data_IF_658851213422
#
_entry.id   IF_658851213422
#
_cell.length_a   1.000
_cell.length_b   1.000
_cell.length_c   1.000
_cell.angle_alpha   90.00
_cell.angle_beta   90.00
_cell.angle_gamma   90.00
#
_symmetry.space_group_name_H-M   'P 1'
#
loop_
_entity.id
_entity.type
_entity.pdbx_description
1 polymer ?
#
# COMPACT_ATOMS: atom_id res chain seq x y z
N UNK A 1 -3.90 31.95 30.61
CA UNK A 1 -3.16 31.62 29.54
C UNK A 1 -3.30 31.01 28.83
N UNK A 2 -3.89 30.89 27.44
CA UNK A 2 -4.92 29.74 26.59
C UNK A 2 -3.66 28.62 26.53
N UNK A 3 -3.79 27.36 26.76
CA UNK A 3 -2.84 26.34 26.63
C UNK A 3 -2.57 26.58 24.83
N UNK A 4 -1.62 26.62 24.51
CA UNK A 4 -0.74 26.16 22.86
C UNK A 4 -1.64 25.39 22.62
N UNK A 5 -2.37 25.27 21.12
CA UNK A 5 -2.75 24.13 20.75
C UNK A 5 -1.59 22.68 20.60
N UNK A 6 -0.32 23.28 20.65
CA UNK A 6 0.86 22.10 20.30
C UNK A 6 0.84 21.67 21.81
N UNK A 7 0.61 21.93 23.05
CA UNK A 7 0.70 20.89 24.10
C UNK A 7 -0.33 20.19 24.38
N UNK A 8 -1.41 20.21 23.64
CA UNK A 8 -2.62 19.11 23.74
C UNK A 8 -2.09 18.01 22.54
N UNK A 9 -1.56 18.59 21.41
CA UNK A 9 -1.55 17.50 20.53
C UNK A 9 -0.12 16.64 20.53
N UNK A 10 0.72 17.01 21.20
CA UNK A 10 1.80 16.64 21.98
C UNK A 10 1.58 15.24 23.06
N UNK A 11 0.78 15.97 23.78
CA UNK A 11 0.52 14.92 25.16
C UNK A 11 -0.31 13.74 23.79
N UNK A 12 -0.68 13.90 22.84
CA UNK A 12 -1.65 12.88 22.53
C UNK A 12 -0.99 11.45 21.57
N UNK A 13 0.30 11.98 21.41
CA UNK A 13 1.33 11.53 20.27
C UNK A 13 0.73 11.48 18.31
N UNK A 14 -0.32 12.51 18.64
CA UNK A 14 -0.99 11.87 17.12
C UNK A 14 -0.64 13.53 16.35
N UNK A 15 0.28 13.78 15.66
CA UNK A 15 0.78 14.94 15.18
C UNK A 15 0.45 15.16 13.86
N UNK A 16 0.74 14.28 12.96
CA UNK A 16 -0.09 13.49 11.54
C UNK A 16 -1.57 14.25 11.47
N UNK A 17 -2.50 13.90 12.55
CA UNK A 17 -3.95 14.31 12.32
C UNK A 17 -3.79 16.19 12.30
N UNK A 18 -3.69 16.62 12.65
CA UNK A 18 -3.40 18.39 12.86
C UNK A 18 -2.82 19.04 11.75
N UNK A 19 -1.69 18.56 11.13
CA UNK A 19 -1.24 18.94 9.91
C UNK A 19 -1.55 18.61 8.95
N UNK A 20 -2.62 17.23 8.95
CA UNK A 20 -3.18 17.07 7.64
C UNK A 20 -4.75 18.06 7.91
N UNK A 21 -5.25 17.86 9.10
CA UNK A 21 -6.26 19.35 8.95
C UNK A 21 -6.14 20.80 8.79
N UNK A 22 -5.15 20.71 9.14
CA UNK A 22 -4.12 22.36 8.68
C UNK A 22 -4.47 22.45 6.86
N UNK A 23 -3.79 21.59 6.65
CA UNK A 23 -3.62 21.23 5.43
C UNK A 23 -4.56 21.41 4.24
N UNK A 24 -5.70 21.16 4.94
CA UNK A 24 -7.05 21.08 4.27
C UNK A 24 -7.64 22.21 4.66
N UNK A 25 -7.74 22.64 5.36
CA UNK A 25 -8.52 24.08 6.06
C UNK A 25 -7.86 25.19 5.02
N UNK A 26 -6.72 25.43 4.92
CA UNK A 26 -5.50 25.75 4.41
C UNK A 26 -5.87 25.60 2.64
N UNK A 27 -6.07 24.33 2.67
CA UNK A 27 -6.63 23.92 0.62
C UNK A 27 -7.93 24.95 0.69
N UNK A 28 -8.78 24.66 1.41
CA UNK A 28 -10.39 25.04 1.29
C UNK A 28 -10.74 26.53 0.90
N UNK A 29 -9.99 27.15 2.36
CA UNK A 29 -9.81 28.63 2.20
C UNK A 29 -8.91 28.79 1.00
N UNK A 30 -7.84 28.61 0.58
CA UNK A 30 -7.48 28.89 -0.73
C UNK A 30 -8.70 28.99 -1.80
N UNK A 31 -9.11 28.28 -1.92
CA UNK A 31 -10.32 27.71 -3.10
C UNK A 31 -10.85 28.44 -2.99
N UNK A 32 -11.53 28.89 -1.95
CA UNK A 32 -12.42 30.25 -1.42
C UNK A 32 -12.08 31.79 -1.82
N UNK A 33 -10.97 31.96 -1.49
CA UNK A 33 -10.01 32.91 -2.68
C UNK A 33 -9.90 33.03 -3.90
N UNK A 34 -9.80 31.74 -4.52
CA UNK A 34 -9.67 31.76 -6.04
C UNK A 34 -11.18 31.69 -6.50
N UNK A 35 -12.76 31.58 -5.69
CA UNK A 35 -13.54 31.97 -6.54
C UNK A 35 -14.45 33.14 -5.66
N UNK A 36 -13.68 33.98 -5.70
CA UNK A 36 -14.39 35.30 -5.08
C UNK A 36 -15.05 35.12 -3.35
N UNK A 37 -15.39 34.13 -2.67
CA UNK A 37 -16.05 33.69 -1.91
C UNK A 37 -15.63 34.72 -0.61
N UNK A 38 -14.22 34.68 -0.08
CA UNK A 38 -13.34 35.39 0.79
C UNK A 38 -12.53 36.21 0.18
N UNK A 39 -11.84 37.23 0.67
CA UNK A 39 -10.76 38.43 -0.13
C UNK A 39 -9.16 37.96 0.61
N UNK A 40 -9.52 37.16 1.32
CA UNK A 40 -8.09 36.99 1.72
C UNK A 40 -8.55 35.27 2.63
N UNK A 41 -6.97 34.73 3.09
CA UNK A 41 -7.41 33.08 3.35
C UNK A 41 -6.92 33.52 4.55
N UNK A 42 -7.62 32.99 5.52
CA UNK A 42 -7.67 33.04 7.52
C UNK A 42 -6.57 32.12 7.89
N UNK A 43 -6.61 30.88 7.04
CA UNK A 43 -5.38 29.77 7.09
C UNK A 43 -4.22 29.96 6.58
N UNK A 44 -4.08 31.24 6.48
CA UNK A 44 -2.32 31.45 5.35
C UNK A 44 -1.46 31.59 6.71
N UNK A 45 -1.50 32.24 8.04
CA UNK A 45 -0.92 32.85 9.36
C UNK A 45 -0.71 31.21 10.03
N UNK A 46 -1.29 30.61 9.82
CA UNK A 46 -1.03 29.07 10.54
C UNK A 46 0.17 28.16 10.25
N UNK A 47 0.79 28.45 9.30
CA UNK A 47 2.05 27.88 8.78
C UNK A 47 2.88 27.66 9.79
N UNK A 48 3.22 26.74 10.81
CA UNK A 48 4.21 27.04 11.23
C UNK A 48 4.23 26.58 12.58
N UNK A 49 2.62 26.82 13.08
CA UNK A 49 2.28 27.08 14.34
C UNK A 49 2.04 25.37 14.99
N UNK A 50 2.11 24.84 13.93
CA UNK A 50 1.88 23.13 14.67
C UNK A 50 3.42 22.31 14.21
N UNK A 51 4.37 22.29 15.43
CA UNK A 51 5.46 21.67 15.31
C UNK A 51 5.79 20.47 14.70
N UNK A 52 6.66 20.84 13.65
CA UNK A 52 6.93 19.23 12.80
C UNK A 52 7.53 18.56 13.44
N UNK A 53 7.16 17.32 13.52
CA UNK A 53 7.80 16.08 14.20
C UNK A 53 8.49 15.78 12.88
N UNK A 54 9.66 15.11 13.31
CA UNK A 54 10.75 14.33 12.15
C UNK A 54 10.09 13.08 12.17
N UNK A 55 9.82 12.85 10.45
CA UNK A 55 8.78 12.00 10.18
C UNK A 55 10.00 10.20 10.75
N UNK A 56 9.57 9.65 11.67
CA UNK A 56 10.32 7.93 11.78
C UNK A 56 10.03 7.02 11.20
N UNK A 57 11.00 7.05 10.04
CA UNK A 57 10.66 6.11 9.35
C UNK A 57 10.49 4.55 9.44
N UNK A 58 9.29 3.96 9.44
CA UNK A 58 9.31 2.10 9.84
C UNK A 58 10.99 1.43 10.01
N UNK A 59 11.08 0.83 10.39
CA UNK A 59 12.26 -0.45 10.47
C UNK A 59 12.25 -1.03 9.04
N UNK A 60 12.96 -0.38 8.48
CA UNK A 60 14.04 -1.90 7.48
C UNK A 60 14.44 -2.82 7.56
N UNK A 61 14.59 -3.84 6.79
CA UNK A 61 15.17 -4.65 6.89
C UNK A 61 16.72 -4.41 6.74
N UNK A 62 18.16 -4.46 7.31
CA UNK A 62 19.49 -4.13 6.84
C UNK A 62 19.64 -5.36 6.02
N UNK A 63 20.29 -5.14 4.48
CA UNK A 63 20.32 -6.19 3.72
C UNK A 63 21.42 -7.03 4.49
N UNK A 64 22.62 -6.64 5.05
CA UNK A 64 22.92 -7.62 6.12
C UNK A 64 22.26 -9.05 6.71
N UNK A 65 20.84 -8.52 6.93
CA UNK A 65 19.90 -9.86 7.62
C UNK A 65 19.30 -10.15 6.94
N UNK A 66 19.65 -10.27 4.98
CA UNK A 66 18.42 -10.33 4.41
C UNK A 66 18.93 -12.11 3.76
N UNK A 67 19.90 -12.57 4.55
CA UNK A 67 20.17 -13.93 4.24
C UNK A 67 19.70 -14.80 5.15
N UNK A 68 19.49 -14.15 6.47
CA UNK A 68 18.97 -14.52 8.07
C UNK A 68 17.29 -14.81 7.49
N UNK A 69 16.73 -13.44 6.72
CA UNK A 69 15.42 -13.30 6.71
C UNK A 69 14.86 -14.29 5.49
N UNK A 70 15.67 -14.77 4.41
CA UNK A 70 15.40 -15.99 3.65
C UNK A 70 15.24 -17.42 4.43
N UNK A 71 16.46 -17.60 4.80
CA UNK A 71 16.61 -18.70 5.81
C UNK A 71 15.54 -19.11 6.62
N UNK A 72 14.96 -18.12 7.28
CA UNK A 72 13.62 -18.16 8.06
C UNK A 72 12.60 -18.15 7.84
N UNK A 73 12.15 -17.49 6.42
CA UNK A 73 11.34 -17.67 5.58
C UNK A 73 11.36 -18.92 4.69
N UNK A 74 12.15 -20.04 4.65
CA UNK A 74 12.49 -21.14 3.69
C UNK A 74 12.25 -22.46 5.05
N UNK A 75 12.11 -21.89 6.48
CA UNK A 75 12.18 -23.01 7.50
C UNK A 75 10.51 -22.63 8.22
N UNK A 76 9.51 -21.08 7.31
CA UNK A 76 8.45 -20.95 7.55
C UNK A 76 7.09 -22.31 7.40
N UNK A 77 6.88 -22.48 9.23
CA UNK A 77 5.60 -23.62 8.94
C UNK A 77 4.39 -23.24 9.01
N UNK A 78 4.24 -21.91 8.78
CA UNK A 78 2.51 -21.55 8.80
C UNK A 78 1.96 -22.13 7.21
N UNK A 79 1.28 -21.33 6.72
CA UNK A 79 0.05 -21.48 5.40
C UNK A 79 1.73 -21.61 4.29
N UNK A 80 2.02 -22.60 3.13
CA UNK A 80 2.33 -22.43 1.93
C UNK A 80 2.06 -21.17 1.42
N UNK A 81 0.81 -20.96 1.20
CA UNK A 81 0.81 -19.57 0.12
C UNK A 81 0.93 -18.76 1.06
N UNK A 82 1.15 -18.39 2.60
CA UNK A 82 1.67 -17.02 2.65
C UNK A 82 3.42 -16.79 2.66
N UNK A 83 3.68 -18.27 2.30
CA UNK A 83 5.52 -17.97 2.39
C UNK A 83 5.34 -17.72 1.15
N UNK A 84 4.50 -18.29 -0.06
CA UNK A 84 4.99 -17.91 -1.56
C UNK A 84 4.07 -16.64 -1.65
N UNK A 85 3.68 -15.86 -1.28
CA UNK A 85 3.21 -14.46 -1.34
C UNK A 85 4.24 -13.89 -0.89
N UNK A 86 4.95 -13.64 0.23
CA UNK A 86 6.08 -13.33 0.70
C UNK A 86 7.12 -13.44 -0.15
N UNK A 87 7.19 -14.80 -0.67
CA UNK A 87 8.84 -14.90 -2.15
C UNK A 87 8.01 -14.03 -3.00
N UNK A 88 6.88 -14.20 -3.33
CA UNK A 88 6.20 -13.40 -4.71
C UNK A 88 6.67 -12.21 -4.97
N UNK A 89 6.11 -11.28 -3.26
CA UNK A 89 6.38 -10.15 -3.09
C UNK A 89 8.26 -9.67 -3.27
N UNK A 90 8.58 -10.23 -2.71
CA UNK A 90 10.04 -10.02 -2.75
C UNK A 90 10.96 -10.10 -4.26
N UNK A 91 10.14 -10.79 -5.56
CA UNK A 91 10.31 -11.42 -6.31
C UNK A 91 10.27 -10.11 -7.94
N UNK A 92 8.78 -9.25 -7.03
CA UNK A 92 7.96 -8.97 -8.32
C UNK A 92 8.14 -7.17 -7.85
N UNK A 93 8.04 -6.96 -6.12
CA UNK A 93 7.97 -5.96 -5.48
C UNK A 93 6.59 -4.82 -5.72
N UNK A 94 5.75 -5.68 -6.33
CA UNK A 94 4.25 -4.83 -6.26
C UNK A 94 4.05 -4.61 -4.75
N UNK A 95 2.54 -3.93 -4.98
CA UNK A 95 2.37 -3.79 -3.43
C UNK A 95 1.63 -4.85 -3.04
N UNK A 96 1.72 -4.45 -1.23
CA UNK A 96 0.17 -6.13 -1.02
C UNK A 96 -1.01 -6.19 -1.47
N UNK A 97 -1.66 -5.30 -1.62
CA UNK A 97 -3.12 -5.15 -2.27
C UNK A 97 -3.11 -5.48 -4.06
N UNK A 98 -1.96 -5.70 -4.59
CA UNK A 98 -1.66 -5.96 -5.83
C UNK A 98 -1.76 -7.37 -5.69
N UNK A 99 -0.78 -7.79 -5.23
CA UNK A 99 -0.49 -8.95 -4.49
C UNK A 99 -1.98 -9.97 -3.90
N UNK A 100 -2.36 -9.10 -3.29
CA UNK A 100 -3.35 -10.09 -2.49
C UNK A 100 -4.82 -10.36 -3.28
N UNK A 101 -5.03 -9.28 -4.12
CA UNK A 101 -6.40 -9.23 -5.12
C UNK A 101 -5.77 -9.60 -6.59
N UNK A 102 -4.32 -10.64 -6.46
CA UNK A 102 -4.03 -11.12 -7.96
C UNK A 102 -5.04 -11.97 -8.51
N UNK A 103 -5.14 -12.10 -9.50
CA UNK A 103 -6.36 -13.01 -10.11
C UNK A 103 -5.31 -14.05 -11.39
N UNK A 104 -5.79 -15.37 -11.28
CA UNK A 104 -5.02 -16.22 -12.57
C UNK A 104 -5.16 -15.88 -13.66
N UNK A 105 -6.17 -14.87 -14.54
CA UNK A 105 -6.44 -14.56 -15.55
C UNK A 105 -5.41 -13.25 -16.04
N UNK A 106 -4.80 -12.57 -14.77
CA UNK A 106 -4.02 -11.54 -14.78
C UNK A 106 -2.20 -12.07 -14.91
N UNK A 107 -2.20 -13.42 -14.86
CA UNK A 107 -0.82 -14.15 -15.02
C UNK A 107 -0.82 -14.47 -16.95
N UNK A 108 0.27 -14.44 -17.58
CA UNK A 108 0.60 -14.83 -18.86
C UNK A 108 1.73 -16.03 -19.07
N UNK A 109 1.56 -17.29 -18.69
CA UNK A 109 2.57 -17.92 -18.23
C UNK A 109 3.16 -18.34 -19.40
N UNK A 110 2.98 -18.21 -20.60
CA UNK A 110 3.55 -18.28 -22.06
C UNK A 110 4.84 -16.76 -21.59
N UNK A 111 4.35 -15.77 -21.91
CA UNK A 111 5.17 -14.69 -22.08
C UNK A 111 5.56 -14.45 -20.37
N UNK A 112 5.15 -14.81 -19.63
CA UNK A 112 6.24 -15.03 -18.38
C UNK A 112 5.94 -13.48 -17.84
N UNK A 113 4.76 -13.07 -17.83
CA UNK A 113 4.29 -11.75 -17.54
C UNK A 113 2.80 -11.89 -16.76
N UNK A 114 3.38 -10.62 -15.34
CA UNK A 114 2.32 -10.47 -14.60
C UNK A 114 0.89 -9.20 -14.85
N UNK A 115 -0.08 -9.22 -15.60
CA UNK A 115 -0.81 -7.87 -15.62
C UNK A 115 -1.80 -7.18 -14.68
N UNK A 116 -1.25 -6.50 -14.09
CA UNK A 116 -2.27 -5.67 -12.89
C UNK A 116 -2.69 -4.76 -13.37
N UNK A 117 -4.39 -4.86 -13.32
CA UNK A 117 -5.09 -4.28 -14.47
C UNK A 117 -5.27 -2.87 -13.82
N UNK A 118 -5.33 -1.19 -14.09
CA UNK A 118 -5.45 -0.39 -13.60
C UNK A 118 -6.98 -0.58 -12.26
N UNK A 119 -8.23 -1.62 -12.59
CA UNK A 119 -9.18 -1.15 -12.38
C UNK A 119 -9.82 -3.22 -12.58
N UNK A 120 -9.97 -3.72 -11.24
CA UNK A 120 -10.77 -4.94 -11.22
C UNK A 120 -12.62 -5.00 -11.10
N UNK A 121 -12.63 -6.00 -11.52
CA UNK A 121 -14.13 -6.22 -11.23
C UNK A 121 -13.95 -6.89 -9.65
N UNK A 122 -15.61 -6.01 -9.04
CA UNK A 122 -15.84 -6.67 -8.20
C UNK A 122 -16.22 -7.95 -7.50
N UNK A 123 -15.43 -8.89 -7.17
CA UNK A 123 -15.83 -10.55 -6.27
C UNK A 123 -16.35 -10.45 -5.06
N UNK A 124 -18.24 -10.81 -5.64
CA UNK A 124 -19.17 -11.27 -4.66
C UNK A 124 -18.39 -11.29 -3.03
N UNK A 125 -18.81 -10.93 -1.90
CA UNK A 125 -18.36 -11.58 -0.43
C UNK A 125 -16.49 -10.87 -0.70
N UNK A 126 -15.78 -10.36 -1.28
CA UNK A 126 -14.37 -10.01 -1.20
C UNK A 126 -14.27 -8.60 -1.30
N UNK A 127 -14.26 -8.40 0.32
CA UNK A 127 -13.94 -6.73 0.54
C UNK A 127 -12.76 -6.53 -0.38
N UNK A 128 -12.99 -5.05 -1.13
CA UNK A 128 -11.89 -4.19 -2.05
C UNK A 128 -11.61 -5.08 -2.67
N UNK A 129 -12.04 -5.90 -3.40
CA UNK A 129 -11.55 -7.21 -4.63
C UNK A 129 -11.27 -5.69 -5.92
N UNK A 130 -12.35 -4.80 -5.88
CA UNK A 130 -12.17 -4.18 -7.17
C UNK A 130 -10.76 -3.10 -7.21
N UNK A 131 -9.71 -3.04 -6.13
CA UNK A 131 -8.46 -2.75 -6.39
C UNK A 131 -7.48 -2.78 -6.78
N UNK A 132 -7.41 -2.16 -7.92
CA UNK A 132 -6.50 -2.66 -8.96
C UNK A 132 -5.24 -1.60 -8.77
N UNK A 133 -4.56 -0.90 -9.93
CA UNK A 133 -3.49 -0.03 -9.96
C UNK A 133 -3.34 1.39 -9.13
N UNK A 134 -2.94 1.47 -8.25
CA UNK A 134 -3.22 3.04 -7.53
C UNK A 134 -3.30 4.22 -8.72
N UNK A 135 -2.25 4.13 -9.47
CA UNK A 135 -1.95 5.30 -11.08
C UNK A 135 -3.00 4.80 -11.40
N UNK A 136 -4.52 4.19 -11.60
CA UNK A 136 -5.04 3.93 -12.54
C UNK A 136 -4.71 3.61 -14.01
N UNK A 137 -3.32 3.06 -14.22
CA UNK A 137 -2.96 2.14 -15.86
C UNK A 137 -2.66 1.12 -15.27
N UNK A 138 -2.36 0.19 -16.27
CA UNK A 138 -2.47 -1.07 -16.45
C UNK A 138 -0.03 -1.19 -15.98
N UNK A 139 -0.43 -2.23 -15.12
CA UNK A 139 0.71 -2.23 -14.81
C UNK A 139 1.58 -3.79 -15.23
N UNK A 140 2.28 -3.82 -16.01
CA UNK A 140 3.20 -4.99 -16.23
C UNK A 140 4.57 -5.55 -15.75
N UNK A 141 4.64 -6.60 -14.89
CA UNK A 141 5.39 -7.52 -14.53
C UNK A 141 6.10 -7.90 -15.32
N UNK A 142 6.98 -8.17 -15.31
CA UNK A 142 8.13 -9.67 -15.81
C UNK A 142 8.34 -10.31 -14.78
N UNK A 143 8.29 -11.76 -15.02
CA UNK A 143 7.93 -12.88 -13.85
C UNK A 143 9.42 -13.55 -14.33
N UNK A 144 10.34 -13.49 -12.77
CA UNK A 144 11.00 -14.45 -12.93
C UNK A 144 11.11 -15.79 -13.00
N UNK A 145 12.18 -16.95 -13.65
CA UNK A 145 11.96 -18.33 -13.35
C UNK A 145 11.36 -18.42 -11.84
N UNK A 146 11.65 -17.93 -10.75
CA UNK A 146 11.77 -17.88 -9.55
C UNK A 146 10.28 -17.69 -9.16
N UNK A 147 9.91 -17.05 -9.66
CA UNK A 147 8.41 -16.48 -9.51
C UNK A 147 7.45 -17.32 -10.29
N UNK A 148 7.61 -17.94 -11.52
CA UNK A 148 7.06 -18.97 -12.06
C UNK A 148 7.08 -19.96 -11.52
N UNK A 149 8.27 -20.42 -11.09
CA UNK A 149 7.60 -21.77 -10.25
C UNK A 149 6.98 -21.63 -9.14
N UNK A 150 7.45 -20.81 -8.37
CA UNK A 150 6.23 -20.20 -7.33
C UNK A 150 4.72 -19.97 -7.80
N UNK A 151 4.45 -19.67 -8.50
CA UNK A 151 2.82 -19.55 -9.11
C UNK A 151 2.33 -21.00 -9.81
N UNK A 152 3.47 -21.79 -10.36
CA UNK A 152 3.00 -22.79 -11.00
C UNK A 152 2.43 -23.97 -9.24
N UNK A 153 3.37 -23.79 -8.05
CA UNK A 153 3.30 -24.23 -6.96
C UNK A 153 1.85 -23.62 -6.15
N UNK A 154 1.56 -22.98 -6.04
CA UNK A 154 0.56 -22.04 -5.85
C UNK A 154 -0.84 -22.39 -6.93
N UNK A 155 -0.61 -22.58 -8.20
CA UNK A 155 -1.79 -23.02 -8.71
C UNK A 155 -2.30 -24.52 -8.41
N UNK A 156 -1.47 -25.04 -8.19
CA UNK A 156 -1.70 -26.56 -7.27
C UNK A 156 -2.46 -26.64 -5.91
N UNK A 157 -2.80 -25.02 -5.31
CA UNK A 157 -3.01 -25.18 -4.23
C UNK A 157 -4.96 -23.97 -4.51
N UNK A 158 -4.56 -23.13 -5.33
CA UNK A 158 -5.51 -22.03 -5.61
C UNK A 158 -6.06 -22.16 -6.74
N UNK A 159 -5.49 -23.28 -7.84
CA UNK A 159 -5.86 -22.70 -9.68
C UNK A 159 -7.43 -22.94 -9.95
N UNK A 160 -8.11 -23.58 -9.17
CA UNK A 160 -9.67 -23.91 -9.12
C UNK A 160 -10.78 -22.52 -8.48
N UNK A 161 -9.83 -21.22 -7.80
CA UNK A 161 -10.16 -20.22 -7.44
C UNK A 161 -9.68 -19.16 -8.58
N UNK A 162 -11.11 -18.09 -8.62
CA UNK A 162 -10.35 -16.41 -9.15
C UNK A 162 -9.42 -15.47 -8.03
N UNK A 163 -8.82 -16.10 -7.59
CA UNK A 163 -7.99 -15.38 -6.78
C UNK A 163 -6.75 -16.36 -6.90
N UNK A 164 -4.82 -15.66 -6.77
CA UNK A 164 -4.32 -16.16 -6.73
C UNK A 164 -3.88 -16.56 -5.07
N UNK A 165 -4.50 -15.79 -4.24
CA UNK A 165 -4.75 -15.85 -3.18
C UNK A 165 -5.80 -15.89 -2.02
N UNK A 166 -6.90 -16.76 -2.49
CA UNK A 166 -7.88 -16.81 -1.95
C UNK A 166 -8.17 -16.91 -0.20
N UNK A 167 -8.94 -15.73 0.54
CA UNK A 167 -9.22 -16.02 1.63
C UNK A 167 -9.67 -17.30 2.62
N UNK A 168 -10.06 -17.85 3.33
CA UNK A 168 -10.33 -18.56 4.18
C UNK A 168 -12.38 -18.18 3.83
#
# INVERSE_FOLDING_TARGET
PPVSPDKKVDASGKHDVPQRIQQRVTAIMRYAVQNDYIDTNPASDMAGVLSTTKARHYPALPFSRFPEFLARLAAYRGRVMTRIAVELSLLTFVRSSELRFARWDEVDFDKYLWRVPAKREEIKGVRYSYRGMKIKEEHIVPLSRQAMILLEQLKQISGDKELLFPGD
#
